data_IF_788671275846
#
_entry.id   IF_788671275846
#
_cell.length_a   1.000
_cell.length_b   1.000
_cell.length_c   1.000
_cell.angle_alpha   90.00
_cell.angle_beta   90.00
_cell.angle_gamma   90.00
#
_symmetry.space_group_name_H-M   'P 1'
#
loop_
_entity.id
_entity.type
_entity.pdbx_description
1 polymer ?
#
# COMPACT_ATOMS: atom_id res chain seq x y z
N UNK A 1 -18.91 2.03 -8.25
CA UNK A 1 -17.41 1.82 -7.15
C UNK A 1 -17.66 0.66 -6.72
N UNK A 2 -16.44 0.16 -7.50
CA UNK A 2 -16.19 -1.20 -6.36
C UNK A 2 -15.54 -1.68 -5.08
N UNK A 3 -16.33 -1.93 -4.38
CA UNK A 3 -15.98 -2.42 -2.78
C UNK A 3 -14.62 -2.50 -2.41
N UNK A 4 -13.84 -2.58 -1.39
CA UNK A 4 -12.63 -3.40 -1.21
C UNK A 4 -12.64 -4.71 -1.08
N UNK A 5 -14.37 -5.06 -0.71
CA UNK A 5 -14.08 -6.43 -0.04
C UNK A 5 -14.77 -7.01 -1.37
N UNK A 6 -15.48 -6.29 -2.82
CA UNK A 6 -15.57 -7.09 -3.64
C UNK A 6 -14.08 -7.28 -4.54
N UNK A 7 -13.28 -6.06 -4.70
CA UNK A 7 -11.75 -6.07 -4.74
C UNK A 7 -11.46 -7.24 -4.54
N UNK A 8 -11.24 -7.51 -3.44
CA UNK A 8 -10.61 -8.67 -2.70
C UNK A 8 -10.85 -9.50 -2.85
N UNK A 9 -12.07 -9.94 -3.09
CA UNK A 9 -12.57 -11.56 -3.27
C UNK A 9 -12.54 -11.70 -4.75
N UNK A 10 -12.74 -10.77 -5.81
CA UNK A 10 -12.00 -10.43 -6.92
C UNK A 10 -10.50 -11.44 -7.02
N UNK A 11 -10.07 -10.46 -6.46
CA UNK A 11 -8.45 -10.82 -6.53
C UNK A 11 -7.99 -11.81 -5.82
N UNK A 12 -8.51 -12.52 -4.77
CA UNK A 12 -8.17 -13.50 -4.28
C UNK A 12 -8.72 -15.07 -4.77
N UNK A 13 -9.73 -14.83 -6.16
CA UNK A 13 -10.68 -16.00 -6.29
C UNK A 13 -9.24 -15.89 -7.61
N UNK A 14 -8.60 -15.09 -8.51
CA UNK A 14 -7.36 -15.53 -8.96
C UNK A 14 -5.58 -15.55 -8.78
N UNK A 15 -5.81 -14.96 -7.96
CA UNK A 15 -4.11 -14.85 -7.72
C UNK A 15 -4.39 -15.20 -6.21
N UNK A 16 -2.90 -15.47 -5.98
CA UNK A 16 -2.80 -16.07 -4.25
C UNK A 16 -1.87 -15.18 -3.44
N UNK A 17 -1.68 -14.31 -4.12
CA UNK A 17 -0.62 -12.92 -3.30
C UNK A 17 -1.19 -11.34 -3.79
N UNK A 18 -1.51 -10.69 -3.65
CA UNK A 18 -2.11 -9.42 -3.47
C UNK A 18 -1.64 -7.76 -2.46
N UNK A 19 -1.14 -7.06 -3.19
CA UNK A 19 -0.60 -5.82 -2.34
C UNK A 19 -2.06 -4.71 -2.13
N UNK A 20 -1.30 -4.07 -1.00
CA UNK A 20 -2.71 -3.27 -0.93
C UNK A 20 -1.45 -2.06 -0.49
N UNK A 21 -2.30 -0.80 -0.34
CA UNK A 21 -1.52 0.50 -0.18
C UNK A 21 -2.28 1.14 0.46
N UNK A 22 -1.90 1.87 1.32
CA UNK A 22 -2.77 2.81 2.65
C UNK A 22 -3.85 2.11 3.18
N UNK A 23 -4.13 1.61 3.62
CA UNK A 23 -5.09 0.63 4.21
C UNK A 23 -4.66 -0.18 5.63
N UNK A 24 -5.34 0.12 6.73
CA UNK A 24 -5.26 -0.52 7.73
C UNK A 24 -5.67 -2.14 7.83
N UNK A 25 -4.82 -2.96 8.76
CA UNK A 25 -5.24 -4.37 9.00
C UNK A 25 -6.61 -4.15 9.61
N UNK A 26 -7.25 -3.69 10.19
CA UNK A 26 -8.80 -3.43 10.30
C UNK A 26 -9.61 -3.46 9.25
N UNK A 27 -8.99 -2.78 8.69
CA UNK A 27 -10.04 -2.26 7.04
C UNK A 27 -10.10 -3.53 6.20
N UNK A 28 -9.10 -4.19 6.23
CA UNK A 28 -8.69 -5.60 5.53
C UNK A 28 -9.64 -6.65 6.21
N UNK A 29 -9.18 -6.64 7.50
CA UNK A 29 -9.78 -7.94 7.85
C UNK A 29 -11.48 -7.73 8.22
N UNK A 30 -11.97 -5.95 8.19
CA UNK A 30 -13.53 -6.37 8.12
C UNK A 30 -13.99 -6.94 6.26
N UNK A 31 -13.16 -6.19 5.30
CA UNK A 31 -13.71 -6.68 4.63
C UNK A 31 -13.28 -7.87 3.96
N UNK A 32 -12.52 -8.92 4.56
CA UNK A 32 -12.55 -10.45 4.12
C UNK A 32 -13.73 -10.78 4.63
N UNK A 33 -13.98 -10.11 5.96
CA UNK A 33 -15.55 -10.87 6.70
C UNK A 33 -16.24 -10.89 6.11
N UNK A 34 -16.86 -9.06 5.30
CA UNK A 34 -17.99 -9.04 4.46
C UNK A 34 -17.67 -9.45 3.14
N UNK A 35 -16.73 -10.12 2.70
CA UNK A 35 -16.87 -10.66 1.23
C UNK A 35 -16.72 -12.63 1.94
N UNK A 36 -17.08 -12.80 2.93
CA UNK A 36 -17.28 -14.40 3.09
C UNK A 36 -15.74 -15.26 3.11
N UNK A 37 -14.60 -14.53 2.84
CA UNK A 37 -13.01 -15.16 2.51
C UNK A 37 -12.87 -15.97 3.97
N UNK A 38 -13.14 -14.94 4.91
CA UNK A 38 -13.30 -15.69 5.96
C UNK A 38 -14.41 -15.10 7.18
N UNK A 39 -14.36 -15.92 8.20
CA UNK A 39 -15.45 -15.96 9.15
C UNK A 39 -14.70 -14.84 10.44
N UNK A 40 -15.59 -13.95 11.09
CA UNK A 40 -15.05 -13.36 12.53
C UNK A 40 -13.97 -14.40 13.17
N UNK A 41 -13.02 -13.64 14.06
CA UNK A 41 -12.54 -15.05 14.73
C UNK A 41 -11.88 -16.45 13.84
N UNK A 42 -11.86 -16.46 12.57
CA UNK A 42 -11.37 -17.44 12.08
C UNK A 42 -10.14 -17.91 12.09
N UNK A 43 -9.43 -18.98 12.69
CA UNK A 43 -8.25 -19.64 12.70
C UNK A 43 -7.37 -19.39 11.62
N UNK A 44 -8.31 -19.12 10.38
CA UNK A 44 -7.49 -19.34 8.61
C UNK A 44 -7.05 -17.82 8.54
N UNK A 45 -7.35 -16.93 9.69
CA UNK A 45 -6.74 -15.22 9.33
C UNK A 45 -5.57 -14.82 9.84
N UNK A 46 -4.19 -15.09 9.85
CA UNK A 46 -3.08 -14.82 10.60
C UNK A 46 -2.79 -13.65 10.44
N UNK A 47 -2.55 -12.84 11.03
CA UNK A 47 -2.47 -11.40 11.09
C UNK A 47 -0.78 -11.05 11.79
N UNK A 48 0.20 -10.47 10.57
CA UNK A 48 1.64 -10.33 10.98
C UNK A 48 1.81 -8.91 10.84
N UNK A 49 1.86 -8.24 12.12
CA UNK A 49 1.80 -6.69 12.43
C UNK A 49 3.75 -6.46 12.59
N UNK A 50 4.06 -5.46 11.87
CA UNK A 50 5.71 -4.98 12.11
C UNK A 50 6.13 -3.93 11.81
N UNK A 51 6.74 -3.13 12.58
CA UNK A 51 6.94 -1.30 11.72
C UNK A 51 8.14 -1.85 10.43
N UNK A 52 8.37 -2.82 10.95
CA UNK A 52 9.91 -2.84 9.91
C UNK A 52 9.79 -4.44 9.76
N UNK A 53 9.42 -4.93 8.57
CA UNK A 53 9.29 -6.24 8.25
C UNK A 53 10.71 -7.01 7.82
N UNK A 54 11.53 -7.63 8.69
CA UNK A 54 12.61 -8.07 8.52
C UNK A 54 13.08 -9.44 7.81
N UNK A 55 13.82 -10.45 8.00
CA UNK A 55 13.81 -11.47 7.61
C UNK A 55 13.46 -12.81 8.07
N UNK A 56 12.81 -12.76 9.18
CA UNK A 56 12.21 -13.30 10.17
C UNK A 56 10.98 -13.49 10.58
N UNK A 57 10.68 -12.41 10.31
CA UNK A 57 8.87 -12.44 10.02
C UNK A 57 8.53 -13.37 8.04
N UNK A 58 9.23 -12.37 7.52
CA UNK A 58 9.02 -13.02 6.29
C UNK A 58 9.31 -14.68 5.97
N UNK A 59 10.38 -15.01 6.92
CA UNK A 59 10.41 -16.42 6.83
C UNK A 59 9.06 -17.34 7.76
N UNK A 60 8.73 -16.70 8.64
CA UNK A 60 7.26 -16.54 9.50
C UNK A 60 6.14 -16.47 8.58
N UNK A 61 5.90 -16.21 7.58
CA UNK A 61 4.73 -16.05 6.34
C UNK A 61 5.43 -17.19 5.46
N UNK A 62 6.17 -17.48 4.79
CA UNK A 62 6.11 -18.85 4.27
C UNK A 62 5.82 -19.97 5.06
N UNK A 63 6.61 -19.96 6.34
CA UNK A 63 6.19 -21.15 7.22
C UNK A 63 4.41 -21.63 7.72
N UNK A 64 3.62 -20.26 8.02
CA UNK A 64 2.97 -20.37 7.56
C UNK A 64 1.85 -20.44 6.74
N UNK A 65 2.24 -20.04 5.38
CA UNK A 65 1.48 -20.56 4.21
C UNK A 65 1.93 -22.03 3.55
N UNK A 66 3.05 -22.75 4.19
CA UNK A 66 3.07 -23.66 4.28
C UNK A 66 2.35 -25.24 5.55
N UNK A 67 1.81 -24.32 6.31
CA UNK A 67 0.67 -25.30 7.28
C UNK A 67 -1.19 -25.40 6.90
N UNK A 68 -0.94 -24.41 5.79
CA UNK A 68 -2.15 -24.37 4.86
C UNK A 68 -3.78 -24.05 6.23
N UNK A 69 -4.44 -24.11 5.77
CA UNK A 69 -6.00 -23.73 6.54
C UNK A 69 -6.30 -24.70 7.64
N UNK A 70 -6.76 -24.49 9.00
CA UNK A 70 -7.30 -25.33 10.26
C UNK A 70 -8.93 -25.87 9.66
N UNK A 71 -9.30 -24.67 8.61
CA UNK A 71 -10.69 -25.30 8.24
C UNK A 71 -10.24 -25.97 6.98
N UNK A 72 -11.65 -26.24 6.41
CA UNK A 72 -11.88 -26.65 4.92
C UNK A 72 -11.70 -25.43 4.07
N UNK A 73 -11.53 -23.61 4.43
CA UNK A 73 -11.19 -23.00 3.62
C UNK A 73 -9.84 -22.81 3.41
N UNK A 74 -9.45 -21.12 2.67
CA UNK A 74 -7.91 -20.95 2.39
C UNK A 74 -7.69 -20.05 3.57
N UNK A 75 -6.27 -20.63 3.93
CA UNK A 75 -5.61 -19.66 4.95
C UNK A 75 -5.42 -18.23 4.45
N UNK A 76 -5.28 -17.18 4.86
CA UNK A 76 -5.34 -15.71 4.68
C UNK A 76 -3.94 -15.35 5.54
N UNK A 77 -2.61 -14.80 4.72
CA UNK A 77 -1.78 -14.11 5.45
C UNK A 77 -1.98 -12.74 5.20
N UNK A 78 -2.13 -11.94 6.59
CA UNK A 78 -2.36 -10.46 6.23
C UNK A 78 -0.85 -9.88 7.22
N UNK A 79 -0.05 -9.33 5.96
CA UNK A 79 1.35 -9.16 6.54
C UNK A 79 1.38 -7.71 6.27
N UNK A 80 1.11 -7.05 7.55
CA UNK A 80 0.98 -4.84 7.53
C UNK A 80 2.63 -4.97 8.27
N UNK A 81 3.11 -3.82 7.37
CA UNK A 81 4.43 -3.31 7.71
C UNK A 81 4.20 -1.53 7.06
N UNK A 82 5.51 -0.96 7.91
CA UNK A 82 5.80 0.49 7.27
C UNK A 82 7.35 0.39 6.54
N UNK A 83 8.04 -0.19 6.67
CA UNK A 83 9.33 -0.83 5.94
C UNK A 83 9.07 -2.01 5.89
N UNK A 84 9.97 -2.45 4.76
CA UNK A 84 10.69 -3.82 4.52
C UNK A 84 11.76 -3.67 4.02
N UNK A 85 12.83 -5.05 4.47
CA UNK A 85 14.23 -5.08 4.43
C UNK A 85 14.20 -5.74 2.52
N UNK A 86 15.23 -5.56 2.01
CA UNK A 86 15.50 -6.07 0.87
C UNK A 86 15.95 -7.51 1.06
N UNK A 87 16.33 -8.24 2.18
CA UNK A 87 16.90 -9.44 2.75
C UNK A 87 14.99 -10.46 2.61
N UNK A 88 14.17 -9.51 3.67
CA UNK A 88 13.12 -10.18 3.86
C UNK A 88 12.25 -9.87 2.42
N UNK A 89 12.53 -8.69 1.63
CA UNK A 89 12.22 -9.05 0.36
C UNK A 89 12.46 -10.28 -0.65
N UNK A 90 13.93 -10.72 -0.61
CA UNK A 90 13.85 -11.80 -1.15
C UNK A 90 13.47 -13.05 -0.66
N UNK A 91 13.32 -12.98 0.96
CA UNK A 91 12.77 -14.22 1.19
C UNK A 91 11.09 -14.60 1.24
N UNK A 92 10.73 -13.46 0.93
CA UNK A 92 9.43 -13.39 0.39
C UNK A 92 9.31 -14.12 -0.97
N UNK A 93 10.43 -13.68 -2.08
CA UNK A 93 9.93 -14.30 -3.58
C UNK A 93 9.90 -16.04 -3.34
N UNK A 94 10.22 -16.69 -3.08
CA UNK A 94 10.14 -18.08 -2.89
C UNK A 94 9.04 -18.37 -2.70
N UNK A 95 8.42 -17.82 -0.96
CA UNK A 95 6.85 -18.25 -0.68
C UNK A 95 5.85 -17.58 -2.40
N UNK A 96 6.27 -16.58 -2.71
CA UNK A 96 5.28 -15.73 -3.90
C UNK A 96 5.22 -16.65 -4.94
N UNK A 97 6.50 -17.63 -5.49
CA UNK A 97 6.63 -18.04 -6.10
C UNK A 97 6.13 -19.53 -6.22
N UNK A 98 6.40 -20.31 -4.75
CA UNK A 98 5.78 -21.32 -5.01
C UNK A 98 4.63 -21.58 -3.62
N UNK A 99 3.63 -20.93 -4.28
CA UNK A 99 2.28 -20.85 -3.26
C UNK A 99 1.91 -21.95 -2.48
N UNK A 100 1.26 -22.23 -1.41
CA UNK A 100 1.14 -23.25 -0.52
C UNK A 100 -0.39 -23.23 -1.47
N UNK A 101 -1.29 -24.11 -2.17
CA UNK A 101 -2.43 -24.02 -2.78
C UNK A 101 -3.92 -23.08 -2.26
N UNK A 102 -3.24 -23.72 -1.14
CA UNK A 102 -4.79 -23.09 0.29
C UNK A 102 -3.95 -22.31 1.04
N UNK A 103 -3.69 -21.15 0.45
CA UNK A 103 -3.14 -20.34 0.97
C UNK A 103 -3.03 -18.95 0.01
N UNK A 104 -3.14 -17.55 0.23
CA UNK A 104 -2.98 -16.29 -0.13
C UNK A 104 -2.03 -15.62 0.88
N UNK A 105 -1.38 -14.89 0.56
CA UNK A 105 -0.48 -13.67 1.30
C UNK A 105 -1.17 -12.27 0.76
N UNK A 106 -1.97 -11.43 1.83
CA UNK A 106 -1.87 -9.88 1.47
C UNK A 106 -0.85 -9.04 2.04
N UNK A 107 -0.13 -8.49 1.71
CA UNK A 107 1.06 -7.52 1.61
C UNK A 107 0.02 -6.18 1.82
N UNK A 108 0.27 -5.40 2.79
CA UNK A 108 -0.52 -4.01 3.65
C UNK A 108 0.64 -3.26 3.67
N UNK A 109 0.46 -2.18 2.89
CA UNK A 109 1.63 -1.38 3.44
C UNK A 109 1.50 -0.04 3.26
N UNK A 110 2.75 1.51 3.17
CA UNK A 110 1.87 2.73 3.46
C UNK A 110 1.97 3.06 2.21
N UNK A 111 0.82 3.73 1.60
CA UNK A 111 1.21 4.75 -0.04
C UNK A 111 2.65 4.91 0.00
N UNK A 112 3.43 4.63 -1.19
CA UNK A 112 4.87 5.23 -1.49
C UNK A 112 5.59 4.38 -1.06
N UNK A 113 5.65 2.88 -0.20
CA UNK A 113 6.57 1.74 -0.13
C UNK A 113 7.16 1.42 -1.74
N UNK A 114 8.33 1.81 -1.99
CA UNK A 114 8.47 0.83 -2.94
C UNK A 114 9.02 -0.63 -2.79
N UNK A 115 8.95 -1.55 -3.38
CA UNK A 115 8.86 -3.31 -3.29
C UNK A 115 9.88 -3.55 -4.72
N UNK A 116 10.63 -4.03 -4.64
CA UNK A 116 11.80 -4.83 -5.31
C UNK A 116 10.60 -4.98 -6.34
N UNK A 117 11.23 -4.79 -7.93
CA UNK A 117 10.74 -5.13 -8.85
C UNK A 117 10.51 -6.81 -9.50
N UNK A 118 10.94 -7.82 -8.86
CA UNK A 118 10.83 -9.11 -8.65
C UNK A 118 9.92 -9.03 -7.71
N UNK A 119 9.93 -8.66 -6.39
CA UNK A 119 8.42 -8.81 -5.51
C UNK A 119 7.26 -8.46 -6.24
N UNK A 120 7.02 -7.39 -6.64
CA UNK A 120 6.07 -6.65 -7.34
C UNK A 120 5.52 -7.09 -8.91
N UNK A 121 6.36 -7.93 -9.33
CA UNK A 121 5.69 -9.17 -10.36
C UNK A 121 5.31 -10.15 -10.28
N UNK A 122 4.97 -10.54 -8.75
CA UNK A 122 4.26 -11.56 -8.48
C UNK A 122 3.38 -10.98 -7.73
N UNK A 123 2.82 -9.96 -7.36
CA UNK A 123 2.02 -9.16 -6.52
C UNK A 123 0.79 -8.88 -7.52
N UNK A 124 -0.57 -9.30 -7.25
CA UNK A 124 -1.48 -8.81 -7.75
C UNK A 124 -1.59 -6.97 -7.04
N UNK A 125 -1.23 -5.89 -7.31
CA UNK A 125 -1.75 -4.52 -6.80
C UNK A 125 -3.21 -4.16 -6.81
N UNK A 126 -3.61 -4.11 -6.02
CA UNK A 126 -5.14 -3.16 -5.96
C UNK A 126 -4.47 -1.87 -5.75
N UNK A 127 -5.19 -1.39 -6.97
CA UNK A 127 -5.68 0.33 -6.40
C UNK A 127 -6.84 0.24 -6.03
N UNK A 128 -7.34 0.02 -4.80
CA UNK A 128 -8.52 0.10 -4.09
C UNK A 128 -8.02 1.70 -3.54
N UNK A 129 -8.66 2.60 -3.97
CA UNK A 129 -9.33 3.91 -3.20
C UNK A 129 -9.48 3.61 -2.01
N UNK A 130 -7.85 3.65 -1.32
CA UNK A 130 -8.01 4.20 0.07
C UNK A 130 -8.47 5.77 -0.03
N UNK A 131 -9.43 5.28 1.06
CA UNK A 131 -10.82 6.73 0.82
C UNK A 131 -10.34 8.21 1.37
N UNK A 132 -9.06 8.28 1.72
CA UNK A 132 -8.23 9.64 1.85
C UNK A 132 -7.46 10.46 0.94
N UNK A 133 -6.85 9.33 0.25
CA UNK A 133 -5.73 10.21 -0.63
C UNK A 133 -5.86 10.61 -2.39
N UNK A 134 -7.18 9.88 -3.13
CA UNK A 134 -7.19 10.56 -4.43
C UNK A 134 -8.26 11.52 -4.72
N UNK A 135 -9.20 12.23 -3.42
CA UNK A 135 -9.72 13.24 -3.16
C UNK A 135 -8.68 14.28 -3.10
N UNK A 136 -7.55 14.37 -2.17
CA UNK A 136 -6.93 14.89 -1.74
C UNK A 136 -6.25 15.85 -2.62
N UNK A 137 -5.25 14.90 -3.56
CA UNK A 137 -4.16 14.37 -4.40
C UNK A 137 -4.82 14.99 -6.07
N UNK A 138 -5.88 14.80 -5.92
CA UNK A 138 -6.83 15.36 -6.95
C UNK A 138 -6.96 16.48 -6.47
N UNK A 139 -7.40 17.24 -5.65
CA UNK A 139 -7.46 18.49 -5.30
C UNK A 139 -6.04 19.81 -5.11
N UNK A 140 -5.70 18.98 -4.64
CA UNK A 140 -3.88 19.59 -4.95
C UNK A 140 -3.40 19.25 -5.98
N UNK A 141 -3.40 18.94 -7.37
CA UNK A 141 -3.23 18.57 -8.18
C UNK A 141 -4.01 19.92 -9.08
N UNK A 142 -5.01 20.35 -9.05
CA UNK A 142 -5.79 20.81 -9.57
C UNK A 142 -6.17 21.94 -9.53
N UNK A 143 -5.84 22.26 -7.61
CA UNK A 143 -6.28 23.27 -6.98
C UNK A 143 -5.72 24.59 -7.15
N UNK A 144 -5.97 25.73 -6.89
CA UNK A 144 -5.41 26.79 -6.02
C UNK A 144 -5.01 26.82 -5.41
N UNK A 145 -3.62 27.84 -5.37
CA UNK A 145 -2.73 27.73 -4.53
C UNK A 145 -3.16 27.91 -3.04
N UNK A 146 -4.57 28.80 -2.41
CA UNK A 146 -5.21 28.24 -1.58
C UNK A 146 -5.51 27.57 -1.16
N UNK A 147 -5.93 26.67 -1.81
CA UNK A 147 -6.68 25.44 -1.89
C UNK A 147 -5.00 23.81 -1.47
N UNK A 148 -4.19 24.14 -2.45
CA UNK A 148 -3.10 23.62 -2.16
C UNK A 148 -2.44 23.69 -0.87
N UNK A 149 -2.20 25.17 -0.03
CA UNK A 149 -1.94 25.36 1.52
C UNK A 149 -2.93 24.63 2.14
N UNK A 150 -4.32 24.97 2.04
CA UNK A 150 -5.21 24.27 3.26
C UNK A 150 -5.00 22.93 3.41
N UNK A 151 -5.06 21.66 2.47
CA UNK A 151 -4.54 20.66 2.45
C UNK A 151 -2.82 19.98 2.87
N UNK A 152 -1.69 21.18 2.53
CA UNK A 152 -0.63 20.87 3.39
C UNK A 152 -0.56 21.01 4.46
N UNK A 153 -1.06 22.12 5.43
CA UNK A 153 -1.56 23.10 6.51
C UNK A 153 -1.39 21.86 7.77
N UNK A 154 -2.69 20.68 7.75
CA UNK A 154 -2.95 20.30 8.72
C UNK A 154 -1.40 18.94 8.37
N UNK A 155 -1.25 18.20 7.71
CA UNK A 155 0.19 17.62 7.30
C UNK A 155 1.35 18.39 8.18
N UNK A 156 1.69 19.62 8.10
CA UNK A 156 2.66 19.79 8.38
C UNK A 156 2.83 20.21 10.20
N UNK A 157 1.09 20.52 10.46
CA UNK A 157 1.19 20.83 12.29
C UNK A 157 1.21 19.47 12.71
N UNK A 158 0.70 18.25 11.93
CA UNK A 158 1.04 16.88 13.05
C UNK A 158 2.57 16.23 12.18
N UNK A 159 3.16 16.90 11.77
CA UNK A 159 4.20 16.41 11.05
C UNK A 159 4.25 14.97 11.04
N UNK A 160 3.03 14.16 10.00
CA UNK A 160 2.92 13.09 8.97
C UNK A 160 3.45 12.76 7.40
N UNK A 161 4.76 12.52 8.03
CA UNK A 161 5.75 12.39 6.59
C UNK A 161 5.06 11.71 6.14
N UNK A 162 4.12 10.10 6.44
CA UNK A 162 3.27 9.49 5.71
C UNK A 162 2.38 10.33 4.59
N UNK A 163 1.53 10.87 5.39
CA UNK A 163 0.29 11.46 4.91
C UNK A 163 0.84 12.45 3.54
N UNK A 164 2.10 13.09 4.11
CA UNK A 164 2.76 13.90 3.17
C UNK A 164 3.20 13.28 1.83
N UNK A 165 3.71 12.42 1.86
CA UNK A 165 4.25 11.53 1.16
C UNK A 165 2.93 10.68 -0.10
N UNK A 166 2.04 10.33 0.95
CA UNK A 166 0.44 10.40 -0.13
C UNK A 166 -0.09 11.31 -0.97
N UNK A 167 0.21 12.24 -0.47
CA UNK A 167 -0.42 12.92 -1.14
C UNK A 167 0.60 13.93 -2.35
N UNK A 168 1.74 14.21 -2.31
CA UNK A 168 2.72 14.40 -3.25
C UNK A 168 2.80 13.00 -4.38
N UNK A 169 2.39 11.63 -3.61
CA UNK A 169 2.21 10.56 -5.00
C UNK A 169 1.06 10.83 -5.26
N UNK A 170 -0.71 10.87 -5.09
CA UNK A 170 -1.82 10.99 -5.25
C UNK A 170 -1.58 11.96 -6.49
N UNK A 171 -1.44 13.53 -6.15
CA UNK A 171 -1.43 14.25 -7.14
C UNK A 171 0.02 14.19 -7.93
N UNK A 172 1.08 13.72 -8.54
CA UNK A 172 1.34 13.25 -9.10
C UNK A 172 0.64 12.27 -10.20
N UNK A 173 0.05 11.10 -9.30
CA UNK A 173 -1.28 10.39 -10.35
C UNK A 173 -2.20 11.12 -11.17
N UNK A 174 -2.69 11.92 -10.31
CA UNK A 174 -4.10 12.84 -11.20
C UNK A 174 -3.62 14.02 -12.26
N UNK A 175 -2.39 13.71 -12.39
CA UNK A 175 -2.01 14.62 -13.73
C UNK A 175 -2.08 13.23 -14.56
N UNK A 176 -3.01 13.88 -16.11
CA UNK A 176 -2.82 13.30 -17.42
C UNK A 176 -1.84 12.83 -17.95
N UNK A 177 -1.68 11.31 -18.52
CA UNK A 177 -0.04 11.05 -19.44
C UNK A 177 -0.33 11.77 -20.66
N UNK A 178 0.12 13.52 -20.69
CA UNK A 178 -0.26 13.93 -22.10
C UNK A 178 1.44 14.46 -22.01
N UNK A 179 1.48 15.48 -22.82
CA UNK A 179 2.46 16.37 -23.16
C UNK A 179 2.94 17.62 -22.17
N UNK A 180 1.58 18.24 -21.92
CA UNK A 180 1.71 19.19 -21.14
C UNK A 180 1.65 18.93 -19.54
N UNK A 181 1.00 18.12 -19.13
CA UNK A 181 1.13 17.70 -17.75
C UNK A 181 2.19 17.14 -17.31
N UNK A 182 3.27 16.09 -18.08
CA UNK A 182 4.20 15.31 -17.49
C UNK A 182 5.50 15.74 -17.07
N UNK A 183 5.23 17.56 -17.01
CA UNK A 183 6.66 17.89 -16.78
C UNK A 183 6.11 18.03 -15.42
N UNK A 184 4.99 18.86 -14.91
CA UNK A 184 4.47 18.52 -13.54
C UNK A 184 4.88 16.98 -12.68
N UNK A 185 3.79 16.04 -13.38
CA UNK A 185 3.55 14.66 -13.06
C UNK A 185 5.25 14.34 -12.66
N UNK A 186 6.36 14.60 -13.41
CA UNK A 186 7.30 14.15 -13.09
C UNK A 186 8.27 14.77 -12.01
N UNK A 187 8.06 15.89 -11.69
CA UNK A 187 8.46 17.20 -10.96
C UNK A 187 7.46 16.45 -9.54
N UNK A 188 6.60 16.11 -9.69
CA UNK A 188 5.61 15.75 -8.02
C UNK A 188 6.01 14.38 -7.75
N UNK A 189 5.88 13.32 -8.70
CA UNK A 189 6.85 12.21 -8.54
C UNK A 189 8.65 12.24 -7.89
N UNK A 190 9.12 12.98 -8.58
CA UNK A 190 10.43 12.95 -7.73
C UNK A 190 10.38 13.30 -6.78
N UNK A 191 9.42 14.71 -6.56
CA UNK A 191 9.78 15.05 -4.97
C UNK A 191 9.00 14.39 -3.91
N UNK A 192 8.15 13.32 -3.92
CA UNK A 192 7.63 12.04 -3.31
C UNK A 192 8.58 10.97 -3.20
N UNK A 193 9.35 10.86 -4.43
CA UNK A 193 10.79 9.87 -3.97
C UNK A 193 11.40 10.75 -3.08
N UNK A 194 11.87 11.60 -3.18
CA UNK A 194 12.44 12.57 -2.24
C UNK A 194 12.27 12.97 -0.54
N UNK A 195 10.73 12.93 -0.67
CA UNK A 195 10.41 12.71 0.45
C UNK A 195 10.64 11.63 1.27
N UNK A 196 10.63 9.98 0.54
CA UNK A 196 11.07 8.91 0.94
C UNK A 196 12.04 8.67 1.65
N UNK A 197 13.39 9.89 1.16
CA UNK A 197 14.80 9.61 1.91
C UNK A 197 15.21 10.43 2.79
N UNK A 198 16.39 10.54 3.48
CA UNK A 198 16.56 10.70 5.21
C UNK A 198 16.53 12.19 5.12
N UNK A 199 16.76 13.15 4.01
CA UNK A 199 17.22 14.16 3.97
C UNK A 199 16.71 15.36 3.98
N UNK A 200 15.56 15.66 3.52
CA UNK A 200 14.86 17.07 2.79
C UNK A 200 13.89 17.56 3.53
N UNK A 201 13.64 18.54 4.81
CA UNK A 201 12.36 18.93 5.30
C UNK A 201 10.60 18.18 4.80
N UNK A 202 9.68 17.87 5.13
CA UNK A 202 9.10 17.39 4.17
C UNK A 202 8.42 18.76 3.93
N UNK A 203 7.99 19.71 4.99
CA UNK A 203 7.77 21.39 4.91
C UNK A 203 8.52 21.79 3.58
N UNK A 204 9.06 21.66 3.58
CA UNK A 204 9.93 22.20 2.07
C UNK A 204 9.34 21.57 0.64
N UNK A 205 9.31 20.24 0.82
CA UNK A 205 8.91 19.32 -0.26
C UNK A 205 7.29 20.13 -0.33
N UNK A 206 6.98 20.04 0.19
CA UNK A 206 5.49 20.39 0.11
C UNK A 206 4.84 21.77 -0.41
N UNK A 207 5.87 22.45 0.74
CA UNK A 207 5.78 24.05 0.09
C UNK A 207 5.80 24.49 -1.31
N UNK A 208 7.26 23.41 -1.90
CA UNK A 208 8.12 23.69 -3.33
C UNK A 208 6.82 23.14 -4.03
N UNK A 209 6.12 22.14 -3.45
CA UNK A 209 4.95 21.33 -4.44
C UNK A 209 3.93 22.45 -4.60
N UNK A 210 3.58 22.69 -3.46
CA UNK A 210 2.40 23.85 -3.78
C UNK A 210 2.48 24.97 -4.72
N UNK A 211 3.53 25.42 -4.76
CA UNK A 211 3.88 26.69 -6.23
C UNK A 211 4.55 26.30 -7.34
N UNK A 212 3.98 24.53 -7.73
CA UNK A 212 3.93 24.09 -9.00
C UNK A 212 2.15 24.02 -9.82
#
# INVERSE_FOLDING_TARGET
METLSESLVSALARHHAVALFGHSTASISEALVLGNIVTEGSPDLVVIESERLGIDESRSVGAFAAQGPVSNNRLIILVSFSRITDEAQHSLLKTLEEPSPRAAIILCAPIGLSLLPTVRSRLLVLDTEGVAGKSDGMQFAKGSLSVRRELIEPILKAKDTSQGHALLRTAATAYPIDSKSHFARVKLARLADYASDRSPSLKMLLERASLM
#
